data_IF_067942090832
#
_entry.id   IF_067942090832
#
_cell.length_a   1.000
_cell.length_b   1.000
_cell.length_c   1.000
_cell.angle_alpha   90.00
_cell.angle_beta   90.00
_cell.angle_gamma   90.00
#
_symmetry.space_group_name_H-M   'P 1'
#
loop_
_entity.id
_entity.type
_entity.pdbx_description
1 polymer ?
#
# COMPACT_ATOMS: atom_id res chain seq x y z
N UNK A 1 27.35 -49.40 21.64
CA UNK A 1 26.19 -48.88 20.90
C UNK A 1 26.13 -47.12 20.22
N UNK A 2 26.04 -47.59 19.14
CA UNK A 2 25.72 -46.13 18.41
C UNK A 2 23.97 -46.15 18.97
N UNK A 3 23.82 -44.82 18.98
CA UNK A 3 22.68 -43.55 18.83
C UNK A 3 22.82 -43.06 18.13
N UNK A 4 22.29 -42.95 16.53
CA UNK A 4 22.01 -42.02 15.85
C UNK A 4 21.16 -41.27 15.84
N UNK A 5 21.06 -39.28 16.69
CA UNK A 5 20.03 -39.17 16.68
C UNK A 5 20.13 -37.81 15.38
N UNK A 6 18.52 -38.34 14.61
CA UNK A 6 18.07 -38.21 13.11
C UNK A 6 17.62 -36.31 13.87
N UNK A 7 18.68 -35.37 13.60
CA UNK A 7 17.58 -34.14 13.66
C UNK A 7 16.78 -34.07 12.08
N UNK A 8 15.97 -34.02 12.50
CA UNK A 8 14.78 -33.49 11.23
C UNK A 8 14.86 -31.61 10.94
N UNK A 9 15.64 -31.22 10.56
CA UNK A 9 16.05 -30.01 9.90
C UNK A 9 14.43 -29.66 9.16
N UNK A 10 13.88 -29.17 9.71
CA UNK A 10 12.26 -28.07 9.27
C UNK A 10 13.06 -27.02 8.29
N UNK A 11 13.36 -27.20 6.92
CA UNK A 11 13.87 -26.31 6.50
C UNK A 11 12.46 -25.23 6.35
N UNK A 12 12.28 -24.55 6.76
CA UNK A 12 11.28 -23.79 6.49
C UNK A 12 11.81 -22.71 5.50
N UNK A 13 11.21 -22.42 4.34
CA UNK A 13 11.58 -21.54 3.21
C UNK A 13 11.11 -20.70 3.59
N UNK A 14 12.08 -19.71 3.50
CA UNK A 14 11.12 -18.02 3.66
C UNK A 14 10.36 -17.84 2.49
N UNK A 15 9.45 -17.41 2.35
CA UNK A 15 8.02 -17.51 1.29
C UNK A 15 8.76 -16.42 0.65
N UNK A 16 8.93 -16.79 -1.11
CA UNK A 16 9.49 -16.53 -1.87
C UNK A 16 8.19 -14.90 -1.91
N UNK A 17 9.30 -13.58 -1.88
CA UNK A 17 8.70 -12.59 -2.10
C UNK A 17 8.56 -12.17 -3.25
N UNK A 18 7.31 -11.92 -4.33
CA UNK A 18 7.72 -11.71 -5.05
C UNK A 18 8.55 -11.15 -6.03
N UNK A 19 9.41 -11.55 -6.62
CA UNK A 19 10.53 -10.90 -7.50
C UNK A 19 10.57 -9.96 -8.13
N UNK A 20 9.31 -9.08 -8.19
CA UNK A 20 9.03 -8.08 -9.39
C UNK A 20 8.41 -6.84 -8.54
N UNK A 21 8.51 -6.85 -7.29
CA UNK A 21 7.58 -5.74 -6.82
C UNK A 21 8.72 -4.29 -6.63
N UNK A 22 8.04 -3.29 -6.34
CA UNK A 22 8.78 -1.74 -6.29
C UNK A 22 9.26 -1.92 -5.09
N UNK A 23 8.59 -2.25 -4.30
CA UNK A 23 8.64 -1.85 -2.79
C UNK A 23 9.04 -2.75 -2.04
N UNK A 24 9.76 -3.05 -1.25
CA UNK A 24 9.62 -4.15 0.15
C UNK A 24 8.59 -4.11 0.96
N UNK A 25 8.38 -5.31 1.62
CA UNK A 25 7.34 -5.36 2.47
C UNK A 25 7.38 -4.41 3.44
N UNK A 26 8.18 -4.32 3.98
CA UNK A 26 8.26 -3.37 5.18
C UNK A 26 7.73 -1.56 4.68
N UNK A 27 8.61 -1.42 4.05
CA UNK A 27 7.98 0.17 2.73
C UNK A 27 6.79 -0.10 2.70
N UNK A 28 5.73 -0.69 2.72
CA UNK A 28 4.27 -0.86 2.49
C UNK A 28 3.75 -0.92 3.68
N UNK A 29 4.16 -1.95 4.68
CA UNK A 29 3.70 -2.00 6.06
C UNK A 29 3.87 -0.36 6.68
N UNK A 30 4.93 0.21 6.47
CA UNK A 30 5.12 1.59 6.87
C UNK A 30 4.44 2.93 6.23
N UNK A 31 4.31 2.64 4.86
CA UNK A 31 3.22 3.55 4.17
C UNK A 31 1.95 3.61 4.53
N UNK A 32 1.12 2.12 4.40
CA UNK A 32 -0.18 1.93 5.01
C UNK A 32 0.11 2.52 6.71
N UNK A 33 0.87 2.49 7.39
CA UNK A 33 0.69 2.66 8.46
C UNK A 33 0.70 4.61 9.07
N UNK A 34 1.10 4.95 8.32
CA UNK A 34 1.47 6.15 8.15
C UNK A 34 0.32 7.09 7.47
N UNK A 35 -0.36 6.32 6.93
CA UNK A 35 -1.46 6.33 6.19
C UNK A 35 -2.40 6.47 7.33
N UNK A 36 -2.76 5.48 8.02
CA UNK A 36 -3.58 5.39 9.32
C UNK A 36 -3.56 6.35 10.12
N UNK A 37 -2.00 6.55 11.00
CA UNK A 37 -1.85 7.84 11.47
C UNK A 37 -2.35 8.95 10.99
N UNK A 38 -2.36 9.37 10.05
CA UNK A 38 -2.81 10.36 9.35
C UNK A 38 -4.33 10.30 9.09
N UNK A 39 -5.02 9.71 8.77
CA UNK A 39 -6.40 9.50 9.36
C UNK A 39 -7.20 9.49 10.75
N UNK A 40 -5.86 9.14 11.54
CA UNK A 40 -6.47 9.29 13.07
C UNK A 40 -6.09 10.67 13.58
N UNK A 41 -5.12 11.18 13.31
CA UNK A 41 -4.79 12.59 13.44
C UNK A 41 -6.05 13.90 12.58
N UNK A 42 -5.99 13.11 11.59
CA UNK A 42 -7.13 14.71 11.27
C UNK A 42 -8.27 13.92 10.20
N UNK A 43 -8.79 12.55 9.94
CA UNK A 43 -9.64 12.16 9.71
C UNK A 43 -9.35 12.06 8.13
N UNK A 44 -10.15 12.16 6.96
CA UNK A 44 -10.14 12.03 5.85
C UNK A 44 -9.40 12.81 4.96
N UNK A 45 -9.51 14.14 5.68
CA UNK A 45 -8.78 15.27 5.60
C UNK A 45 -7.38 14.87 5.31
N UNK A 46 -6.58 14.95 6.32
CA UNK A 46 -5.12 14.99 6.96
C UNK A 46 -4.50 13.79 6.19
N UNK A 47 -5.11 12.39 5.82
CA UNK A 47 -4.96 11.09 5.05
C UNK A 47 -4.66 11.85 3.45
N UNK A 48 -5.75 12.46 3.08
CA UNK A 48 -5.73 13.22 1.96
C UNK A 48 -4.66 13.81 1.52
N UNK A 49 -4.48 15.12 2.41
CA UNK A 49 -2.82 16.00 2.34
C UNK A 49 -2.07 15.52 2.17
N UNK A 50 -1.97 14.77 3.27
CA UNK A 50 -0.07 13.51 3.26
C UNK A 50 -0.26 12.62 1.65
N UNK A 51 -1.36 12.09 1.32
CA UNK A 51 -1.71 11.30 0.21
C UNK A 51 -0.98 12.37 -0.66
N UNK A 52 -1.69 13.50 -1.32
CA UNK A 52 -0.75 14.68 -1.79
C UNK A 52 -0.01 15.33 -1.89
N UNK A 53 0.71 14.82 -0.75
CA UNK A 53 1.82 15.55 -0.71
C UNK A 53 2.78 14.51 -1.57
N UNK A 54 2.70 13.28 -1.40
CA UNK A 54 3.80 12.17 -1.93
C UNK A 54 3.36 12.31 -3.64
N UNK A 55 2.03 12.96 -4.15
CA UNK A 55 1.51 12.79 -5.27
C UNK A 55 2.37 13.98 -6.18
N UNK A 56 2.97 15.23 -5.41
CA UNK A 56 3.55 16.26 -5.25
C UNK A 56 4.83 15.97 -5.22
N UNK A 57 5.48 15.39 -4.25
CA UNK A 57 6.66 14.92 -4.31
C UNK A 57 7.48 13.95 -6.00
N UNK A 58 6.18 13.12 -6.28
CA UNK A 58 6.14 12.55 -7.14
C UNK A 58 6.31 13.33 -8.53
N UNK A 59 5.82 14.06 -8.82
CA UNK A 59 5.47 15.45 -9.73
C UNK A 59 6.94 16.01 -9.86
N UNK A 60 7.92 16.28 -8.83
CA UNK A 60 8.82 16.74 -8.73
C UNK A 60 10.28 15.81 -8.99
N UNK A 61 10.65 14.56 -8.81
CA UNK A 61 11.22 14.09 -9.13
C UNK A 61 11.51 13.56 -10.92
N UNK A 62 12.35 13.38 -11.38
CA UNK A 62 12.38 13.07 -13.02
C UNK A 62 11.48 12.30 -13.14
N UNK A 63 10.25 13.09 -14.05
CA UNK A 63 9.01 12.78 -13.91
C UNK A 63 9.10 11.14 -14.45
N UNK A 64 7.82 10.66 -12.86
CA UNK A 64 7.67 9.12 -13.27
C UNK A 64 8.59 7.99 -12.91
N UNK A 65 9.28 8.19 -11.82
CA UNK A 65 9.67 7.10 -11.03
C UNK A 65 8.98 6.60 -10.72
N UNK A 66 8.86 5.20 -11.20
CA UNK A 66 7.67 4.02 -10.44
C UNK A 66 8.06 3.60 -9.04
N UNK A 67 8.91 3.48 -8.60
CA UNK A 67 9.04 3.25 -6.97
C UNK A 67 8.25 4.43 -6.00
N UNK A 68 8.40 5.66 -6.81
CA UNK A 68 7.55 7.03 -5.94
C UNK A 68 6.32 6.67 -6.08
N UNK A 69 5.66 6.54 -7.92
CA UNK A 69 4.81 6.18 -7.82
C UNK A 69 3.81 5.32 -7.23
N UNK A 70 4.12 4.26 -7.31
CA UNK A 70 4.05 2.73 -6.39
C UNK A 70 3.76 3.09 -4.95
N UNK A 71 4.54 3.77 -4.44
CA UNK A 71 4.47 4.10 -2.77
C UNK A 71 3.03 5.25 -2.76
N UNK A 72 2.77 6.22 -3.71
CA UNK A 72 2.25 6.91 -3.26
C UNK A 72 0.74 6.06 -3.97
N UNK A 73 0.69 5.02 -4.92
CA UNK A 73 -0.62 4.25 -4.74
C UNK A 73 -0.57 3.35 -3.84
N UNK A 74 0.44 2.47 -3.01
CA UNK A 74 0.19 2.28 -1.97
C UNK A 74 -0.34 3.13 -0.50
N UNK A 75 -0.32 4.54 -0.96
CA UNK A 75 -0.77 5.61 0.11
C UNK A 75 -2.30 5.52 -0.34
N UNK A 76 -2.21 5.65 -1.50
CA UNK A 76 -4.11 5.52 -1.85
C UNK A 76 -4.79 4.67 -1.93
N UNK A 77 -4.38 3.00 -2.02
CA UNK A 77 -4.92 2.03 -1.48
C UNK A 77 -5.27 1.83 -0.39
N UNK A 78 -3.95 1.91 1.18
CA UNK A 78 -4.57 2.51 2.15
C UNK A 78 -5.26 3.07 2.65
N UNK A 79 -5.70 4.24 2.25
CA UNK A 79 -6.93 4.99 2.29
C UNK A 79 -8.04 4.54 2.32
N UNK A 80 -7.83 3.73 1.12
CA UNK A 80 -9.01 2.94 0.50
C UNK A 80 -10.13 1.91 1.19
N UNK A 81 -8.55 1.77 1.78
CA UNK A 81 -9.19 0.24 2.66
C UNK A 81 -9.62 0.76 4.61
N UNK A 82 -8.91 1.90 4.44
CA UNK A 82 -9.04 2.92 6.14
C UNK A 82 -10.29 3.20 6.27
N UNK A 83 -10.85 3.84 4.79
CA UNK A 83 -11.77 5.23 4.82
C UNK A 83 -13.23 3.80 4.22
N UNK A 84 -13.06 2.75 3.69
CA UNK A 84 -14.28 1.60 3.29
C UNK A 84 -14.59 0.69 4.60
N UNK A 85 -13.41 0.75 5.89
CA UNK A 85 -13.45 0.32 6.90
C UNK A 85 -14.50 0.57 8.26
N UNK A 86 -14.16 2.60 8.38
CA UNK A 86 -14.44 3.58 8.64
C UNK A 86 -15.60 3.72 8.40
N UNK A 87 -16.13 3.94 7.37
CA UNK A 87 -17.54 4.37 6.63
C UNK A 87 -18.65 3.42 6.82
N UNK A 88 -17.95 2.08 6.91
CA UNK A 88 -19.06 0.68 7.53
C UNK A 88 -19.36 0.77 8.61
N UNK A 89 -18.47 1.00 9.51
CA UNK A 89 -18.80 1.34 10.97
C UNK A 89 -19.72 2.65 11.26
N UNK A 90 -19.45 3.42 10.43
CA UNK A 90 -20.44 4.75 10.84
C UNK A 90 -21.50 4.37 9.70
N UNK A 91 -21.66 3.56 9.15
CA UNK A 91 -22.83 3.29 8.69
C UNK A 91 -23.30 4.76 7.27
N UNK A 92 -22.27 4.94 6.87
CA UNK A 92 -22.06 5.73 5.61
C UNK A 92 -21.63 4.81 4.63
N UNK A 93 -21.74 5.50 3.44
CA UNK A 93 -20.58 5.71 2.34
C UNK A 93 -19.58 5.93 2.55
N UNK A 94 -18.43 5.11 1.48
CA UNK A 94 -17.26 5.75 1.50
C UNK A 94 -16.62 7.37 0.93
N UNK A 95 -16.06 8.21 1.59
CA UNK A 95 -15.74 9.07 1.39
C UNK A 95 -15.60 9.58 -0.32
N UNK A 96 -16.07 10.48 -1.11
CA UNK A 96 -15.75 10.26 -2.64
C UNK A 96 -14.37 10.81 -3.05
N UNK A 97 -13.22 10.87 -2.13
CA UNK A 97 -12.14 10.95 -2.36
C UNK A 97 -11.40 9.24 -2.00
N UNK A 98 -11.53 8.51 -1.54
CA UNK A 98 -11.32 7.42 -1.56
C UNK A 98 -12.48 5.82 -2.26
N UNK A 99 -13.37 6.29 -2.94
CA UNK A 99 -14.03 6.01 -3.63
C UNK A 99 -13.32 5.12 -4.44
N UNK A 100 -13.46 3.48 -4.68
CA UNK A 100 -12.62 2.84 -6.26
C UNK A 100 -12.06 3.68 -6.87
N UNK A 101 -12.93 3.94 -7.59
CA UNK A 101 -12.93 4.87 -8.81
C UNK A 101 -11.98 6.18 -8.94
N UNK A 102 -12.16 6.89 -7.91
CA UNK A 102 -11.36 7.99 -7.81
C UNK A 102 -10.28 7.93 -7.56
N UNK A 103 -9.48 6.57 -7.10
CA UNK A 103 -8.30 6.41 -6.46
C UNK A 103 -8.06 5.75 -7.79
N UNK A 104 -8.10 5.53 -8.58
CA UNK A 104 -7.60 4.78 -10.08
C UNK A 104 -7.70 6.05 -10.93
N UNK A 105 -8.59 6.90 -10.75
CA UNK A 105 -8.09 7.83 -12.07
C UNK A 105 -7.36 8.87 -11.51
N UNK A 106 -6.89 8.81 -10.23
CA UNK A 106 -6.15 9.60 -9.32
C UNK A 106 -5.06 9.03 -9.76
N UNK A 107 -4.10 7.71 -9.47
CA UNK A 107 -3.33 6.97 -10.04
C UNK A 107 -2.84 7.22 -11.26
N UNK A 108 -3.84 7.29 -12.41
CA UNK A 108 -3.64 7.58 -13.58
C UNK A 108 -2.95 9.40 -13.96
N UNK A 109 -3.66 10.00 -13.38
CA UNK A 109 -3.87 11.17 -13.72
C UNK A 109 -2.11 11.73 -12.97
N UNK A 110 -1.84 11.66 -11.75
CA UNK A 110 -0.86 12.35 -11.10
C UNK A 110 0.44 11.10 -10.96
N UNK A 111 0.43 10.13 -11.86
CA UNK A 111 1.82 8.93 -12.33
C UNK A 111 2.39 9.43 -12.94
N UNK A 112 2.20 10.43 -13.95
CA UNK A 112 2.82 10.95 -15.15
C UNK A 112 3.71 9.47 -15.78
N UNK A 113 3.49 8.22 -15.38
CA UNK A 113 3.32 7.34 -16.00
C UNK A 113 2.73 7.04 -17.71
N UNK A 114 3.38 5.95 -18.27
CA UNK A 114 2.27 5.42 -19.88
C UNK A 114 1.67 4.82 -18.54
N UNK A 115 0.32 3.97 -19.47
CA UNK A 115 -0.70 3.39 -19.19
C UNK A 115 -0.17 1.73 -18.94
N UNK A 116 1.33 1.71 -19.99
CA UNK A 116 1.82 0.55 -19.30
C UNK A 116 2.49 -0.16 -18.59
N UNK A 117 3.46 0.98 -18.19
CA UNK A 117 4.38 0.86 -17.01
C UNK A 117 3.41 1.38 -15.51
N UNK A 118 2.49 2.38 -15.85
CA UNK A 118 1.25 2.15 -14.33
C UNK A 118 0.74 0.48 -14.03
N UNK A 119 0.48 -0.03 -15.59
CA UNK A 119 -0.14 -1.69 -15.48
C UNK A 119 0.83 -2.33 -14.71
N UNK A 120 2.01 -1.83 -15.33
CA UNK A 120 3.14 -2.75 -14.43
C UNK A 120 3.47 -2.52 -13.56
N UNK A 121 3.26 -1.31 -12.76
CA UNK A 121 3.27 -1.33 -11.26
C UNK A 121 2.16 -1.55 -10.41
N UNK A 122 0.98 -1.34 -11.62
CA UNK A 122 -0.39 -2.02 -10.55
C UNK A 122 -0.30 -3.40 -10.35
N UNK A 123 0.26 -4.67 -10.94
CA UNK A 123 0.36 -5.98 -11.73
C UNK A 123 1.32 -6.70 -10.65
N UNK A 124 2.64 -5.52 -10.24
CA UNK A 124 3.89 -6.27 -9.65
C UNK A 124 3.77 -6.09 -8.27
N UNK A 125 3.14 -4.66 -7.91
CA UNK A 125 3.40 -4.16 -6.77
C UNK A 125 2.22 -3.50 -5.82
N UNK A 126 1.16 -3.20 -6.81
CA UNK A 126 0.00 -2.68 -5.81
C UNK A 126 -1.00 -3.92 -5.33
N UNK A 127 -1.08 -4.66 -6.66
CA UNK A 127 -2.30 -5.69 -6.25
C UNK A 127 -2.16 -6.93 -5.92
N UNK A 128 -0.67 -7.39 -5.93
CA UNK A 128 -0.35 -8.66 -5.36
C UNK A 128 0.14 -8.54 -3.74
N UNK A 129 0.24 -6.95 -3.01
CA UNK A 129 0.96 -6.89 -1.84
C UNK A 129 -0.23 -5.87 -1.30
N UNK A 130 -1.91 -6.12 -1.77
CA UNK A 130 -2.88 -5.58 -0.72
C UNK A 130 -3.10 -6.92 0.71
N UNK A 131 -2.52 -8.05 0.68
CA UNK A 131 -2.60 -8.73 2.16
C UNK A 131 -1.42 -7.70 2.99
N UNK A 132 -0.20 -7.20 2.18
CA UNK A 132 0.97 -6.64 3.00
C UNK A 132 0.21 -5.20 3.32
N UNK A 133 -0.38 -4.44 2.66
CA UNK A 133 -0.75 -2.77 3.08
C UNK A 133 -2.17 -3.37 4.67
N UNK A 134 -2.55 -4.41 4.49
CA UNK A 134 -3.92 -4.70 5.55
C UNK A 134 -2.96 -4.82 6.42
N UNK A 135 -1.86 -6.24 6.63
CA UNK A 135 -1.29 -6.16 7.84
C UNK A 135 -0.74 -4.88 8.35
N UNK A 136 -0.42 -3.64 7.41
CA UNK A 136 0.52 -2.98 8.11
C UNK A 136 -0.84 -1.95 8.73
N UNK A 137 -2.02 -1.61 8.19
CA UNK A 137 -3.09 -1.01 9.07
C UNK A 137 -3.46 -1.97 10.13
N UNK A 138 -3.67 -3.16 9.73
CA UNK A 138 -3.88 -4.08 11.09
C UNK A 138 -2.47 -3.61 12.40
N UNK A 139 -1.17 -3.47 11.90
CA UNK A 139 -0.03 -3.58 12.62
C UNK A 139 -0.35 -1.84 13.04
N UNK A 140 -0.74 -0.99 12.71
CA UNK A 140 -0.62 0.28 12.90
C UNK A 140 -1.84 0.56 14.43
N UNK A 141 -3.13 -0.40 14.44
CA UNK A 141 -4.19 -0.29 15.07
C UNK A 141 -5.34 -0.51 14.42
N UNK A 142 -5.69 -0.28 13.23
CA UNK A 142 -6.50 -0.38 12.48
C UNK A 142 -7.13 -1.75 12.89
N UNK A 143 -8.39 -2.17 13.00
CA UNK A 143 -9.36 -2.99 13.97
C UNK A 143 -10.81 -3.43 12.65
#
# INVERSE_FOLDING_TARGET
>A
MKKLFFYIVLLVSPAAWADGSLLSPQQITQIAGMMFQAYVEGNVNQMFSDEMKCWDDASKTKRADKNVVAACGVAAMAGTFIEASYARVQRRGAHPLYAGEAVRERLKELSGLKNEDLKAVWDSTLEPNVPVILLGLQGAGMR
#
